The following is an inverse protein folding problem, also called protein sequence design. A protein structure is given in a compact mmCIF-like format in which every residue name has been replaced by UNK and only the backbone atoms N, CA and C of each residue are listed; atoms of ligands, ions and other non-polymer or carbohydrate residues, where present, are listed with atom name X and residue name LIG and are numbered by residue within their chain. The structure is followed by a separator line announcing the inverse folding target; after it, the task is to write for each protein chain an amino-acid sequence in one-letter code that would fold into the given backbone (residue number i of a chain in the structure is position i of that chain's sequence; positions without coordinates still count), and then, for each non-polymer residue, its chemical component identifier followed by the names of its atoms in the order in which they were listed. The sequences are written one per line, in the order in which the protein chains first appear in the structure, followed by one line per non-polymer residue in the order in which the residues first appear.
data_IF_361323877539
#
_entry.id   IF_361323877539
#
_cell.length_a   1.000
_cell.length_b   1.000
_cell.length_c   1.000
_cell.angle_alpha   90.00
_cell.angle_beta   90.00
_cell.angle_gamma   90.00
#
_symmetry.space_group_name_H-M   'P 1'
#
loop_
_entity.id
_entity.type
_entity.pdbx_description
1 polymer ?
#
# COMPACT_ATOMS: atom_id res chain seq x y z
N UNK A 1 10.66 -34.37 15.46
CA UNK A 1 9.97 -33.56 13.92
C UNK A 1 8.91 -32.62 14.06
N UNK A 2 8.69 -31.70 13.29
CA UNK A 2 7.48 -30.81 13.65
C UNK A 2 7.68 -30.16 14.73
N UNK A 3 8.93 -28.36 13.61
CA UNK A 3 8.83 -27.00 14.26
C UNK A 3 8.70 -26.66 12.39
N UNK A 4 7.23 -26.36 12.41
CA UNK A 4 7.25 -26.22 10.58
C UNK A 4 5.52 -25.56 10.78
N UNK A 5 5.25 -24.74 11.98
CA UNK A 5 4.01 -24.09 11.93
C UNK A 5 3.86 -22.33 11.84
N UNK A 6 4.94 -22.22 12.47
CA UNK A 6 4.74 -20.74 12.81
C UNK A 6 5.30 -19.98 11.70
N UNK A 7 6.08 -19.78 10.98
CA UNK A 7 6.49 -18.59 9.97
C UNK A 7 5.49 -18.99 8.60
N UNK A 8 5.01 -20.01 8.22
CA UNK A 8 3.85 -20.03 7.19
C UNK A 8 3.05 -19.62 7.40
N UNK A 9 2.15 -18.80 8.84
CA UNK A 9 1.05 -18.34 8.97
C UNK A 9 1.57 -16.72 8.98
N UNK A 10 2.09 -16.75 9.02
CA UNK A 10 2.67 -14.93 9.39
C UNK A 10 2.99 -14.70 7.60
N UNK A 11 3.46 -15.25 6.45
CA UNK A 11 3.62 -15.08 5.33
C UNK A 11 2.12 -15.34 4.61
N UNK A 12 1.65 -16.02 4.91
CA UNK A 12 -0.13 -15.61 4.28
C UNK A 12 -0.78 -14.63 4.95
N UNK A 13 -0.35 -13.83 5.25
CA UNK A 13 -1.40 -12.53 6.17
C UNK A 13 -0.71 -11.22 5.73
N UNK A 14 0.64 -11.62 5.74
CA UNK A 14 1.19 -10.28 5.32
C UNK A 14 1.41 -10.33 3.64
N UNK A 15 0.76 -11.52 3.26
CA UNK A 15 1.09 -10.89 1.51
C UNK A 15 -0.47 -10.89 1.44
N UNK A 16 -1.40 -11.29 1.73
CA UNK A 16 -3.05 -10.80 2.06
C UNK A 16 -3.17 -9.71 2.26
N UNK A 17 -2.42 -8.70 3.43
CA UNK A 17 -2.07 -7.35 3.16
C UNK A 17 -1.62 -6.36 1.94
N UNK A 18 -0.46 -7.41 1.52
CA UNK A 18 0.03 -6.41 1.02
C UNK A 18 -1.21 -6.69 -0.79
N UNK A 19 -1.66 -7.04 -1.07
CA UNK A 19 -2.71 -7.78 -1.85
C UNK A 19 -3.81 -6.57 -1.80
N UNK A 20 -4.08 -6.30 -0.47
CA UNK A 20 -5.50 -5.40 0.04
C UNK A 20 -4.79 -3.84 -0.63
N UNK A 21 -3.36 -3.70 -0.02
CA UNK A 21 -3.38 -2.24 -0.06
C UNK A 21 -3.24 -2.02 -2.10
N UNK A 22 -2.95 -3.31 -2.43
CA UNK A 22 -2.49 -2.81 -4.15
C UNK A 22 -3.80 -2.69 -4.83
N UNK A 23 -5.01 -3.38 -4.61
CA UNK A 23 -6.12 -3.22 -4.76
C UNK A 23 -6.68 -1.79 -4.30
N UNK A 24 -6.54 -1.37 -2.88
CA UNK A 24 -6.66 0.19 -2.59
C UNK A 24 -5.93 1.11 -3.12
N UNK A 25 -4.69 0.76 -3.71
CA UNK A 25 -3.92 1.60 -4.26
C UNK A 25 -4.06 1.75 -5.97
N UNK A 26 -5.20 0.54 -6.11
CA UNK A 26 -5.31 0.12 -8.22
C UNK A 26 -4.10 0.16 -8.91
N UNK A 27 -3.10 -0.48 -7.88
CA UNK A 27 -1.44 -1.01 -8.30
C UNK A 27 -1.38 -2.40 -8.01
N UNK A 28 -0.59 -2.90 -9.41
CA UNK A 28 -0.30 -4.19 -9.56
C UNK A 28 0.65 -4.68 -8.07
N UNK A 29 0.26 -5.80 -7.07
CA UNK A 29 1.07 -6.26 -6.27
C UNK A 29 2.62 -6.14 -6.60
N UNK A 30 2.89 -6.39 -7.41
CA UNK A 30 4.17 -6.47 -7.69
C UNK A 30 5.29 -5.18 -7.72
N UNK A 31 4.86 -4.58 -7.34
CA UNK A 31 5.46 -3.11 -7.53
C UNK A 31 5.90 -2.94 -5.78
N UNK A 32 5.24 -3.90 -5.33
CA UNK A 32 6.01 -3.67 -3.84
C UNK A 32 7.42 -4.40 -3.60
N UNK A 33 7.66 -5.67 -5.12
CA UNK A 33 9.03 -6.10 -5.28
C UNK A 33 9.66 -5.79 -6.16
N UNK A 34 9.10 -5.42 -7.03
CA UNK A 34 9.46 -4.84 -8.04
C UNK A 34 9.49 -3.78 -8.56
N UNK A 35 10.39 -2.58 -8.42
CA UNK A 35 10.24 -1.40 -8.78
C UNK A 35 10.34 -0.82 -10.47
N UNK A 36 10.54 -1.64 -10.95
CA UNK A 36 10.92 -1.33 -12.51
C UNK A 36 9.49 -1.42 -13.31
N UNK A 37 8.07 -1.90 -12.57
CA UNK A 37 7.14 -1.78 -13.11
C UNK A 37 6.48 -0.36 -12.33
N UNK A 38 7.12 0.13 -11.81
CA UNK A 38 6.67 1.87 -11.67
C UNK A 38 6.13 2.84 -12.88
N UNK A 39 6.90 2.63 -13.33
CA UNK A 39 7.14 3.47 -14.52
C UNK A 39 5.19 3.51 -15.12
N UNK A 40 4.96 2.04 -14.89
CA UNK A 40 3.33 1.78 -15.99
C UNK A 40 2.04 2.58 -15.08
N UNK A 41 2.71 3.15 -13.45
CA UNK A 41 0.95 2.98 -12.50
C UNK A 41 1.26 4.49 -12.14
N UNK A 42 0.80 5.68 -12.28
CA UNK A 42 1.07 7.02 -11.58
C UNK A 42 0.66 6.97 -9.95
N UNK A 43 -0.13 5.91 -9.59
CA UNK A 43 -0.45 5.87 -8.08
C UNK A 43 1.17 5.27 -7.62
N UNK A 44 1.37 4.45 -8.08
CA UNK A 44 2.88 3.59 -7.50
C UNK A 44 3.59 4.87 -7.91
N UNK A 45 4.24 5.80 -8.68
CA UNK A 45 4.79 6.74 -9.18
C UNK A 45 4.76 7.70 -7.65
N UNK A 46 3.55 8.03 -7.25
CA UNK A 46 3.24 9.24 -6.21
C UNK A 46 3.95 8.13 -5.43
N UNK A 47 3.68 6.73 -4.80
CA UNK A 47 4.22 6.48 -3.49
C UNK A 47 5.68 6.41 -3.59
N UNK A 48 6.15 6.30 -4.59
CA UNK A 48 7.35 6.41 -4.58
C UNK A 48 8.25 7.77 -4.86
N UNK A 49 7.66 8.74 -4.83
CA UNK A 49 7.71 10.33 -4.80
C UNK A 49 7.64 10.66 -3.06
N UNK A 50 6.69 9.63 -2.90
CA UNK A 50 6.23 10.16 -1.60
C UNK A 50 7.50 8.89 -0.34
N UNK A 51 7.73 8.00 -0.65
CA UNK A 51 9.05 7.52 -0.51
C UNK A 51 10.33 8.02 0.06
N UNK A 52 10.73 9.18 -1.17
CA UNK A 52 11.79 9.81 -1.02
C UNK A 52 11.83 10.59 -0.41
N UNK A 53 10.74 11.36 0.46
CA UNK A 53 10.50 12.75 1.50
C UNK A 53 11.18 11.63 2.80
N UNK A 54 12.84 12.36 2.82
CA UNK A 54 13.33 11.95 4.20
C UNK A 54 12.59 12.58 5.38
N UNK A 55 12.28 13.24 5.47
CA UNK A 55 11.29 13.93 6.84
C UNK A 55 9.98 13.22 6.90
N UNK A 56 9.90 12.51 8.03
CA UNK A 56 8.96 11.89 8.60
C UNK A 56 7.08 13.18 8.32
N UNK A 57 7.76 14.57 9.06
CA UNK A 57 6.84 15.14 9.17
C UNK A 57 6.32 15.92 7.65
N UNK A 58 7.09 15.50 6.80
CA UNK A 58 6.61 16.16 5.31
C UNK A 58 5.72 14.80 4.55
N UNK A 59 6.18 14.28 4.81
CA UNK A 59 5.25 12.77 5.09
C UNK A 59 4.07 12.21 5.05
N UNK A 60 3.86 13.16 6.52
CA UNK A 60 2.29 13.10 7.02
C UNK A 60 1.61 14.63 6.42
N UNK A 61 2.46 15.50 6.06
CA UNK A 61 1.35 16.52 5.53
C UNK A 61 1.51 16.16 3.98
N UNK A 62 2.03 15.67 3.73
CA UNK A 62 1.31 14.79 2.36
C UNK A 62 -0.02 14.00 2.48
N UNK A 63 -0.21 13.06 3.02
CA UNK A 63 -0.93 12.45 3.42
C UNK A 63 -1.92 12.96 3.92
N UNK A 64 -1.88 14.08 5.12
CA UNK A 64 -3.38 14.86 5.41
C UNK A 64 -3.42 15.77 4.28
N UNK A 65 -2.79 16.32 3.36
CA UNK A 65 -3.43 16.71 2.04
C UNK A 65 -4.07 15.80 0.81
N UNK A 66 -3.31 14.41 1.11
CA UNK A 66 -4.28 13.44 -0.03
C UNK A 66 -5.49 12.83 0.33
N UNK A 67 -5.67 12.83 1.84
CA UNK A 67 -6.93 12.81 2.67
C UNK A 67 -8.07 13.57 2.42
N UNK A 68 -7.63 14.65 2.56
CA UNK A 68 -8.20 16.32 2.24
C UNK A 68 -8.70 16.60 0.88
N UNK A 69 -8.60 15.97 -0.23
CA UNK A 69 -8.26 15.97 -1.99
C UNK A 69 -9.38 14.26 -2.00
N UNK A 70 -9.02 13.66 -1.51
CA UNK A 70 -9.71 12.17 -1.62
C UNK A 70 -11.41 12.15 -1.66
N UNK A 71 -12.29 12.06 -2.15
CA UNK A 71 -13.69 11.96 -1.88
C UNK A 71 -13.82 11.34 -1.00
N UNK A 72 -14.89 11.94 -0.05
CA UNK A 72 -15.27 11.31 1.41
C UNK A 72 -15.79 10.13 0.36
N UNK A 73 -15.26 8.90 -0.10
CA UNK A 73 -15.83 7.62 -0.27
C UNK A 73 -16.77 7.40 0.79
N UNK A 74 -17.99 7.52 1.16
CA UNK A 74 -19.35 7.14 1.95
C UNK A 74 -18.89 5.71 1.82
N UNK A 75 -18.34 4.65 2.99
CA UNK A 75 -18.31 3.69 2.95
C UNK A 75 -19.95 3.26 2.64
N UNK A 76 -20.79 2.14 1.71
CA UNK A 76 -21.66 2.01 2.26
C UNK A 76 -21.56 1.14 3.17
N UNK A 77 -22.71 1.56 4.48
CA UNK A 77 -22.69 1.08 5.64
C UNK A 77 -24.08 0.07 5.10
N UNK A 78 -23.68 -1.65 4.94
CA UNK A 78 -24.39 -2.47 4.50
C UNK A 78 -25.51 -2.38 5.84
N UNK A 79 -26.93 -1.83 5.56
CA UNK A 79 -27.49 -2.32 6.85
C UNK A 79 -28.18 -3.88 6.76
#
# INVERSE_FOLDING_TARGET
MCKRDAAEYESDQSEALLNRIAVALDCPVEVFSDLSLLDRNPTAEILQLWAMIEVEQDRLKVLSFIRGLAPRTEVPQSR
#
